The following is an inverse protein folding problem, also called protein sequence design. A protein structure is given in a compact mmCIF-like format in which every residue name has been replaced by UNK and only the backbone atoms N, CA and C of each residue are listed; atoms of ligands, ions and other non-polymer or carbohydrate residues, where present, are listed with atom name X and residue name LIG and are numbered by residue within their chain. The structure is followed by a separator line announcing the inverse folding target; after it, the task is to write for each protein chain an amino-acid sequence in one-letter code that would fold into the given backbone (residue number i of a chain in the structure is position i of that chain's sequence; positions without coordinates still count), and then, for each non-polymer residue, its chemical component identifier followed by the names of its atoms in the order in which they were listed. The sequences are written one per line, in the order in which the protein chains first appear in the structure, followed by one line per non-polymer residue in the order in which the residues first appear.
data_IF_641345272873
#
_entry.id   IF_641345272873
#
_cell.length_a   1.000
_cell.length_b   1.000
_cell.length_c   1.000
_cell.angle_alpha   90.00
_cell.angle_beta   90.00
_cell.angle_gamma   90.00
#
_symmetry.space_group_name_H-M   'P 1'
#
loop_
_entity.id
_entity.type
_entity.pdbx_description
1 polymer ?
#
# COMPACT_ATOMS: atom_id res chain seq x y z
N UNK A 1 -12.76 -9.28 -13.65
CA UNK A 1 -11.70 -10.01 -12.15
C UNK A 1 -11.33 -9.03 -11.43
N UNK A 2 -11.80 -9.25 -10.63
CA UNK A 2 -11.55 -8.30 -9.59
C UNK A 2 -9.82 -8.63 -9.18
N UNK A 3 -9.07 -9.86 -8.98
CA UNK A 3 -8.04 -10.08 -9.63
C UNK A 3 -6.89 -9.26 -10.21
N UNK A 4 -7.29 -8.94 -11.66
CA UNK A 4 -6.74 -8.34 -12.40
C UNK A 4 -6.60 -7.15 -12.27
N UNK A 5 -7.74 -6.62 -11.71
CA UNK A 5 -7.92 -5.09 -11.25
C UNK A 5 -6.78 -4.29 -10.64
N UNK A 6 -6.71 -5.47 -9.44
CA UNK A 6 -5.93 -5.27 -8.07
C UNK A 6 -4.50 -5.00 -8.49
N UNK A 7 -4.75 -5.80 -9.09
CA UNK A 7 -2.75 -6.33 -9.67
C UNK A 7 -2.01 -5.01 -10.59
N UNK A 8 -3.41 -4.29 -11.65
CA UNK A 8 -2.85 -3.19 -12.08
C UNK A 8 -3.28 -1.82 -11.09
N UNK A 9 -4.35 -1.65 -10.18
CA UNK A 9 -3.64 -0.80 -9.23
C UNK A 9 -3.03 -0.67 -8.40
N UNK A 10 -2.29 -1.68 -7.90
CA UNK A 10 -1.17 -2.13 -7.26
C UNK A 10 0.31 -1.57 -7.46
N UNK A 11 -0.60 -1.58 -9.01
CA UNK A 11 1.07 -0.96 -9.89
C UNK A 11 0.88 0.38 -9.78
N UNK A 12 0.00 1.36 -9.68
CA UNK A 12 -0.42 2.64 -9.49
C UNK A 12 -0.72 2.94 -8.71
N UNK A 13 -0.13 2.47 -7.31
CA UNK A 13 0.47 2.97 -5.88
C UNK A 13 1.32 2.63 -5.45
N UNK A 14 2.41 2.98 -6.71
CA UNK A 14 4.10 3.10 -6.57
C UNK A 14 4.94 4.54 -7.12
N UNK A 15 4.51 5.35 -6.02
CA UNK A 15 4.81 6.99 -6.75
C UNK A 15 6.18 6.88 -7.01
N UNK A 16 6.85 6.78 -6.70
CA UNK A 16 8.77 6.75 -6.86
C UNK A 16 9.28 5.90 -8.04
N UNK A 17 8.43 4.72 -8.61
CA UNK A 17 8.54 3.99 -9.64
C UNK A 17 7.15 3.73 -10.67
N UNK A 18 6.86 3.37 -10.86
CA UNK A 18 5.37 2.75 -12.17
C UNK A 18 4.32 3.98 -12.30
N UNK A 19 4.26 4.02 -10.29
CA UNK A 19 2.92 4.73 -10.45
C UNK A 19 2.71 5.88 -10.76
N UNK A 20 1.46 6.74 -10.15
CA UNK A 20 1.23 7.99 -10.30
C UNK A 20 2.57 8.81 -9.34
N UNK A 21 3.51 9.96 -9.72
CA UNK A 21 4.37 10.35 -9.80
C UNK A 21 3.93 11.49 -8.13
N UNK A 22 4.41 11.73 -6.77
CA UNK A 22 3.79 12.75 -5.79
C UNK A 22 4.25 14.58 -6.24
N UNK A 23 4.37 14.24 -7.65
CA UNK A 23 4.06 15.36 -7.97
C UNK A 23 4.71 15.37 -9.96
N UNK A 24 3.67 15.94 -10.55
CA UNK A 24 3.68 15.91 -11.68
C UNK A 24 2.94 17.59 -12.27
N UNK A 25 3.65 18.02 -12.88
CA UNK A 25 3.82 19.45 -13.80
C UNK A 25 3.48 20.34 -12.62
N UNK A 26 4.16 20.33 -11.97
CA UNK A 26 4.57 21.43 -10.31
C UNK A 26 2.81 21.34 -9.67
N UNK A 27 1.86 20.41 -9.81
CA UNK A 27 1.20 19.76 -9.37
C UNK A 27 1.17 18.28 -8.30
N UNK A 28 0.74 18.59 -6.91
CA UNK A 28 0.91 17.60 -6.04
C UNK A 28 -0.24 16.53 -6.61
N UNK A 29 -0.26 15.47 -6.74
CA UNK A 29 -0.93 14.05 -7.01
C UNK A 29 -1.50 13.42 -5.99
N UNK A 30 -1.31 13.76 -4.51
CA UNK A 30 -1.72 13.15 -3.14
C UNK A 30 -3.10 12.22 -3.77
N UNK A 31 -4.46 13.12 -4.05
CA UNK A 31 -5.40 12.60 -4.17
C UNK A 31 -5.52 11.81 -5.13
N UNK A 32 -4.83 11.19 -6.62
CA UNK A 32 -4.80 10.13 -7.56
C UNK A 32 -3.74 9.51 -6.91
N UNK A 33 -2.65 9.39 -6.31
CA UNK A 33 -2.00 8.51 -5.37
C UNK A 33 -3.44 7.63 -4.46
N UNK A 34 -3.66 8.47 -3.62
CA UNK A 34 -4.90 7.95 -2.79
C UNK A 34 -5.86 6.78 -3.23
N UNK A 35 -6.49 7.90 -4.41
CA UNK A 35 -7.50 6.61 -5.21
C UNK A 35 -7.04 5.34 -5.24
N UNK A 36 -5.79 5.36 -5.89
CA UNK A 36 -5.56 4.28 -6.18
C UNK A 36 -5.38 2.48 -4.91
N UNK A 37 -4.75 3.86 -3.68
CA UNK A 37 -4.77 3.02 -2.57
C UNK A 37 -6.35 2.67 -2.03
N UNK A 38 -7.22 3.29 -2.35
CA UNK A 38 -8.60 3.11 -1.94
C UNK A 38 -9.18 1.77 -2.72
N UNK A 39 -8.98 2.39 -3.96
CA UNK A 39 -9.53 0.64 -5.25
C UNK A 39 -8.69 -0.31 -4.44
N UNK A 40 -6.86 -0.63 -4.05
CA UNK A 40 -6.19 -1.58 -3.65
C UNK A 40 -7.65 -2.07 -2.48
N UNK A 41 -7.64 -1.24 -1.62
CA UNK A 41 -8.16 -1.48 -0.18
C UNK A 41 -9.74 -2.32 -0.30
N UNK A 42 -10.71 -1.55 -1.38
CA UNK A 42 -11.48 -2.21 -1.19
C UNK A 42 -11.70 -3.58 -2.06
N UNK A 43 -10.68 -3.69 -3.26
CA UNK A 43 -10.61 -5.08 -4.17
C UNK A 43 -9.91 -6.03 -2.83
N UNK A 44 -9.30 -5.55 -2.04
CA UNK A 44 -8.40 -6.46 -1.27
C UNK A 44 -8.87 -7.46 -0.37
N UNK A 45 -10.74 -7.18 -0.18
CA UNK A 45 -12.13 -8.24 0.41
C UNK A 45 -12.44 -9.00 -0.49
N UNK A 46 -12.35 -8.90 -1.93
CA UNK A 46 -12.49 -9.54 -2.97
C UNK A 46 -12.02 -10.50 -3.75
N UNK A 47 -10.40 -10.51 -3.30
CA UNK A 47 -9.67 -11.18 -4.02
C UNK A 47 -9.76 -12.26 -3.77
N UNK A 48 -9.56 -13.78 -4.49
CA UNK A 48 -9.14 -14.93 -4.10
C UNK A 48 -8.15 -15.84 -3.85
N UNK A 49 -7.25 -15.16 -5.45
CA UNK A 49 -6.45 -16.03 -6.03
C UNK A 49 -4.66 -14.63 -5.83
N UNK A 50 -4.20 -14.85 -4.95
CA UNK A 50 -2.97 -14.13 -4.95
C UNK A 50 -1.71 -14.27 -5.99
N UNK A 51 -1.72 -15.49 -6.89
CA UNK A 51 -0.94 -15.91 -7.76
C UNK A 51 -1.39 -15.11 -8.91
N UNK A 52 -2.74 -14.97 -9.37
CA UNK A 52 -3.37 -14.10 -10.42
C UNK A 52 -3.15 -12.75 -10.04
N UNK A 53 -3.10 -12.23 -9.28
CA UNK A 53 -3.36 -10.93 -8.92
C UNK A 53 -1.11 -10.43 -9.07
N UNK A 54 -0.26 -11.18 -8.87
CA UNK A 54 1.03 -10.97 -8.99
C UNK A 54 1.18 -11.56 -10.58
N UNK A 55 1.09 -12.22 -10.82
CA UNK A 55 1.00 -12.51 -12.43
C UNK A 55 0.78 -10.72 -13.21
N UNK A 56 -0.53 -10.79 -13.18
CA UNK A 56 -1.11 -8.95 -13.75
C UNK A 56 -0.31 -7.89 -12.56
N UNK A 57 0.39 -7.73 -11.89
CA UNK A 57 1.05 -6.84 -11.24
C UNK A 57 2.29 -7.11 -11.72
N UNK A 58 2.87 -8.28 -12.18
CA UNK A 58 4.42 -8.31 -12.76
C UNK A 58 4.24 -7.88 -14.59
N UNK A 59 3.02 -8.24 -15.08
CA UNK A 59 2.81 -7.95 -16.34
C UNK A 59 2.89 -6.21 -16.31
N UNK A 60 2.07 -4.97 -15.65
CA UNK A 60 1.91 -4.10 -15.56
C UNK A 60 2.96 -3.51 -15.32
N UNK A 61 3.82 -4.08 -14.48
CA UNK A 61 4.67 -3.45 -13.70
C UNK A 61 6.27 -3.42 -14.56
N UNK A 62 6.22 -4.56 -15.66
CA UNK A 62 7.40 -4.92 -16.75
C UNK A 62 7.09 -4.03 -17.45
N UNK A 63 5.78 -3.58 -18.03
CA UNK A 63 5.22 -2.45 -19.49
C UNK A 63 5.76 -1.31 -18.95
N UNK A 64 5.25 -0.92 -17.68
CA UNK A 64 5.21 0.68 -16.92
C UNK A 64 6.62 1.11 -16.87
N UNK A 65 7.53 -0.25 -16.32
CA UNK A 65 9.14 0.23 -16.24
C UNK A 65 10.26 0.39 -17.47
N UNK A 66 9.21 -0.47 -18.42
CA UNK A 66 9.80 -0.39 -20.10
C UNK A 66 9.45 1.12 -20.41
N UNK A 67 8.39 1.83 -20.06
CA UNK A 67 8.60 3.46 -20.75
C UNK A 67 8.93 4.07 -19.66
N UNK A 68 9.11 3.61 -18.86
CA UNK A 68 10.37 4.52 -17.51
C UNK A 68 11.77 4.43 -17.86
N UNK A 69 12.33 3.86 -19.01
CA UNK A 69 13.61 3.31 -19.10
C UNK A 69 14.03 2.05 -18.35
N UNK A 70 13.80 1.40 -17.60
CA UNK A 70 13.65 0.21 -17.07
C UNK A 70 15.23 0.87 -15.57
N UNK A 71 14.63 1.88 -15.64
CA UNK A 71 16.01 2.12 -14.04
C UNK A 71 15.64 1.85 -12.56
N UNK A 72 14.55 1.06 -12.32
CA UNK A 72 14.04 -0.05 -11.95
C UNK A 72 13.79 -1.48 -12.35
N UNK A 73 13.55 -2.81 -10.84
CA UNK A 73 13.14 -3.20 -10.95
C UNK A 73 11.45 -3.61 -10.81
N UNK A 74 10.94 -4.90 -10.91
CA UNK A 74 9.79 -5.28 -9.87
C UNK A 74 9.82 -5.20 -8.78
N UNK A 75 11.20 -5.66 -8.46
CA UNK A 75 10.89 -5.71 -6.69
C UNK A 75 11.03 -4.51 -5.99
N UNK A 76 11.58 -3.48 -6.66
CA UNK A 76 11.96 -1.74 -6.18
C UNK A 76 10.40 -1.38 -6.39
N UNK A 77 9.40 -1.96 -7.71
CA UNK A 77 7.95 -1.69 -7.68
C UNK A 77 7.37 -1.91 -6.10
N UNK A 78 7.16 -3.53 -5.87
CA UNK A 78 7.21 -3.97 -4.59
C UNK A 78 7.41 -3.14 -3.26
N UNK A 79 8.71 -2.42 -3.43
CA UNK A 79 9.15 -2.04 -2.47
C UNK A 79 8.27 -0.97 -1.96
N UNK A 80 8.34 0.07 -2.99
CA UNK A 80 7.92 1.53 -3.44
C UNK A 80 6.34 1.28 -2.97
N UNK A 81 5.67 0.73 -3.95
CA UNK A 81 4.38 0.59 -2.67
C UNK A 81 3.90 -0.07 -1.56
N UNK A 82 5.04 -0.62 -0.58
CA UNK A 82 5.06 -1.19 0.43
C UNK A 82 5.06 -0.02 1.38
N UNK A 83 6.40 0.45 1.15
CA UNK A 83 6.61 1.89 1.83
C UNK A 83 5.80 3.11 1.84
N UNK A 84 5.29 3.59 0.89
CA UNK A 84 4.34 4.08 0.31
C UNK A 84 3.19 3.82 1.15
N UNK A 85 2.78 2.68 1.66
CA UNK A 85 1.80 2.18 2.37
C UNK A 85 1.95 2.20 3.87
N UNK A 86 3.51 1.81 4.30
CA UNK A 86 3.93 2.19 5.90
C UNK A 86 4.28 3.82 6.27
N UNK A 87 4.02 4.49 4.85
CA UNK A 87 4.16 6.40 5.04
C UNK A 87 2.63 6.52 6.10
N UNK A 88 1.79 5.78 4.93
CA UNK A 88 0.25 6.02 6.00
C UNK A 88 0.02 5.28 6.91
N UNK A 89 0.48 4.13 7.46
CA UNK A 89 0.33 3.73 8.55
C UNK A 89 0.64 4.24 9.73
N UNK A 90 2.03 4.59 9.36
CA UNK A 90 3.09 5.42 10.22
C UNK A 90 2.84 7.35 10.76
N UNK A 91 2.06 7.34 10.31
CA UNK A 91 1.63 8.96 9.86
C UNK A 91 3.23 9.70 9.46
N UNK A 92 3.83 9.49 8.93
CA UNK A 92 5.52 10.05 8.49
C UNK A 92 5.96 9.86 7.55
N UNK A 93 6.78 10.49 7.01
CA UNK A 93 7.70 9.98 5.83
C UNK A 93 8.92 8.74 6.00
N UNK A 94 9.03 7.68 5.24
CA UNK A 94 9.73 6.85 5.86
C UNK A 94 10.20 6.44 4.18
N UNK A 95 11.78 6.30 4.27
CA UNK A 95 12.25 6.00 2.69
C UNK A 95 12.20 7.33 1.96
N UNK A 96 11.60 6.88 0.74
CA UNK A 96 11.83 7.98 -0.40
C UNK A 96 10.12 8.65 -0.69
N UNK A 97 9.29 8.14 0.54
CA UNK A 97 7.97 8.45 0.25
C UNK A 97 7.72 10.02 0.85
N UNK A 98 6.51 10.52 0.74
CA UNK A 98 6.14 12.23 1.15
C UNK A 98 4.88 11.34 1.72
N UNK A 99 4.54 12.01 2.71
CA UNK A 99 3.56 11.53 3.83
C UNK A 99 2.23 13.03 3.85
N UNK A 100 3.35 14.04 3.74
CA UNK A 100 2.37 15.57 3.46
C UNK A 100 1.31 15.13 2.00
N UNK A 101 1.99 14.76 1.14
CA UNK A 101 1.45 14.96 -0.21
C UNK A 101 0.19 13.82 -0.14
N UNK A 102 0.91 12.49 0.69
CA UNK A 102 -0.60 11.71 0.61
C UNK A 102 -1.71 12.08 1.53
N UNK A 103 -0.97 12.64 2.85
CA UNK A 103 -2.06 13.33 3.47
C UNK A 103 -3.13 14.38 3.24
N UNK A 104 -2.73 15.31 2.67
CA UNK A 104 -3.20 16.20 1.59
C UNK A 104 -4.06 15.15 0.53
N UNK A 105 -4.10 14.34 -0.17
CA UNK A 105 -4.54 13.44 -0.90
C UNK A 105 -6.19 12.98 -0.28
N UNK A 106 -5.15 12.40 1.16
CA UNK A 106 -6.45 11.72 2.24
C UNK A 106 -7.83 12.35 1.86
N UNK A 107 -7.29 13.86 2.60
CA UNK A 107 -8.23 15.16 2.87
C UNK A 107 -8.72 15.61 1.31
N UNK A 108 -8.48 15.20 0.84
CA UNK A 108 -8.90 16.01 -0.81
C UNK A 108 -10.63 14.77 -1.73
N UNK A 109 -9.95 13.34 -1.08
CA UNK A 109 -10.41 12.67 -1.56
C UNK A 109 -11.71 12.04 -0.69
N UNK A 110 -11.83 12.85 0.16
CA UNK A 110 -13.20 12.46 0.91
C UNK A 110 -14.69 13.39 0.11
N UNK A 111 -14.50 14.03 -0.90
CA UNK A 111 -15.83 15.00 -1.97
C UNK A 111 -15.61 13.96 -2.96
N UNK A 112 -14.90 12.91 -3.04
CA UNK A 112 -15.42 12.02 -4.13
C UNK A 112 -15.96 10.52 -3.39
N UNK A 113 -15.93 10.43 -2.51
CA UNK A 113 -16.40 9.08 -1.53
C UNK A 113 -17.58 9.00 -0.77
N UNK A 114 -18.90 8.82 -1.13
CA UNK A 114 -20.20 8.77 -0.94
C UNK A 114 -20.98 7.82 0.01
N UNK A 115 -19.98 7.09 0.00
CA UNK A 115 -20.33 5.47 0.61
C UNK A 115 -20.54 5.40 2.41
N UNK A 116 -18.78 6.41 2.16
CA UNK A 116 -19.01 6.29 3.71
C UNK A 116 -17.66 7.15 4.32
N UNK A 117 -17.84 7.91 5.22
CA UNK A 117 -16.54 8.55 5.95
C UNK A 117 -15.31 8.24 5.99
N UNK A 118 -14.51 8.62 4.66
CA UNK A 118 -13.19 8.52 4.29
C UNK A 118 -12.71 9.37 5.31
N UNK A 119 -11.37 8.65 6.24
CA UNK A 119 -10.50 9.80 6.90
C UNK A 119 -9.04 9.06 6.78
N UNK A 120 -7.98 9.31 7.92
CA UNK A 120 -7.25 8.83 8.14
C UNK A 120 -6.95 7.53 8.61
N UNK A 121 -7.77 7.33 10.03
CA UNK A 121 -7.33 5.74 10.25
C UNK A 121 -8.22 4.64 9.57
N UNK A 122 -9.00 4.91 8.66
CA UNK A 122 -9.62 4.36 7.15
C UNK A 122 -8.78 4.27 6.15
N UNK A 123 -7.74 5.53 5.95
CA UNK A 123 -6.48 4.93 4.87
C UNK A 123 -5.64 3.97 5.28
N UNK A 124 -5.35 4.46 7.03
CA UNK A 124 -4.33 3.46 7.28
C UNK A 124 -4.77 1.75 7.20
N UNK A 125 -6.37 1.24 7.74
CA UNK A 125 -7.12 0.00 7.21
C UNK A 125 -6.43 -0.27 5.80
N UNK A 126 -6.22 0.47 4.91
CA UNK A 126 -6.67 0.22 3.10
C UNK A 126 -5.41 0.27 2.90
N UNK A 127 -4.13 1.17 3.35
CA UNK A 127 -2.65 0.92 2.68
C UNK A 127 -2.46 -0.22 4.10
N UNK A 128 -2.99 -0.33 4.95
CA UNK A 128 -1.99 -1.79 5.54
C UNK A 128 -2.78 -3.20 4.74
N UNK A 129 -3.39 -3.08 4.10
CA UNK A 129 -3.90 -4.39 2.93
C UNK A 129 -3.15 -4.15 1.70
N UNK A 130 -2.86 -2.96 1.21
CA UNK A 130 -1.75 -3.06 0.50
C UNK A 130 -0.38 -3.12 0.90
N UNK A 131 0.13 -3.04 1.94
CA UNK A 131 1.51 -3.59 2.43
C UNK A 131 1.18 -4.64 2.67
N UNK A 132 0.16 -5.68 2.85
CA UNK A 132 0.44 -6.90 3.29
C UNK A 132 0.20 -7.48 1.74
N UNK A 133 -0.88 -6.87 1.13
CA UNK A 133 -0.47 -7.63 -0.55
C UNK A 133 0.97 -7.75 -1.18
N UNK A 134 1.61 -6.72 -0.86
CA UNK A 134 2.55 -6.69 -1.56
C UNK A 134 3.59 -7.90 -0.81
N UNK A 135 3.60 -7.97 0.41
CA UNK A 135 4.12 -9.06 1.24
C UNK A 135 3.91 -10.37 0.31
N UNK A 136 2.67 -10.56 0.48
CA UNK A 136 2.70 -11.76 -0.09
C UNK A 136 2.97 -12.04 -1.52
N UNK A 137 2.74 -11.28 -2.71
CA UNK A 137 3.70 -11.28 -3.79
C UNK A 137 5.18 -11.27 -4.06
N UNK A 138 5.22 -10.31 -3.11
CA UNK A 138 7.11 -10.32 -3.01
C UNK A 138 7.50 -11.76 -2.61
N UNK A 139 6.96 -12.59 -1.81
CA UNK A 139 7.49 -13.78 -1.34
C UNK A 139 6.58 -14.89 -1.76
N UNK A 140 5.79 -14.79 -2.73
CA UNK A 140 5.34 -15.80 -3.45
C UNK A 140 4.32 -16.53 -2.51
N UNK A 141 3.85 -15.67 -1.49
CA UNK A 141 2.32 -16.35 -0.51
C UNK A 141 1.18 -16.99 -1.26
N UNK A 142 0.42 -17.44 -1.13
CA UNK A 142 -0.69 -17.73 -1.76
C UNK A 142 -2.01 -17.47 -0.90
N UNK A 143 -1.74 -17.65 0.52
CA UNK A 143 -2.59 -17.70 1.41
C UNK A 143 -3.05 -16.67 1.95
N UNK A 144 -4.03 -15.99 2.08
CA UNK A 144 -4.39 -14.57 2.37
C UNK A 144 -4.99 -14.77 3.91
N UNK A 145 -4.41 -14.41 5.08
CA UNK A 145 -5.10 -14.54 6.20
C UNK A 145 -5.95 -13.24 6.58
N UNK A 146 -7.12 -13.57 6.77
CA UNK A 146 -8.10 -12.68 6.27
C UNK A 146 -8.15 -12.13 8.25
N UNK A 147 -8.37 -10.56 8.46
CA UNK A 147 -8.72 -10.31 9.83
C UNK A 147 -9.34 -10.74 10.66
N UNK A 148 -9.42 -11.24 11.81
CA UNK A 148 -9.98 -11.98 13.16
C UNK A 148 -10.01 -11.52 14.01
N UNK A 149 -11.18 -10.91 14.74
CA UNK A 149 -10.90 -9.69 15.61
C UNK A 149 -11.09 -10.19 17.33
N UNK A 150 -10.69 -11.60 16.97
CA UNK A 150 -10.62 -12.82 18.49
C UNK A 150 -8.81 -13.05 18.44
N UNK A 151 -8.54 -12.53 17.56
CA UNK A 151 -6.78 -12.87 17.16
C UNK A 151 -6.30 -11.88 18.38
N UNK A 152 -5.21 -12.36 19.73
CA UNK A 152 -4.74 -11.87 20.60
C UNK A 152 -3.77 -10.88 20.14
N UNK A 153 -3.66 -9.58 20.30
CA UNK A 153 -2.72 -8.80 19.17
C UNK A 153 -1.23 -8.83 19.80
N UNK A 154 -1.34 -9.50 21.29
CA UNK A 154 -0.03 -9.85 22.22
C UNK A 154 0.91 -11.30 21.22
N UNK A 155 -0.10 -12.00 20.31
CA UNK A 155 0.36 -12.93 19.63
C UNK A 155 1.05 -12.85 18.49
N UNK A 156 0.76 -11.14 18.35
CA UNK A 156 1.22 -10.84 16.86
C UNK A 156 2.74 -10.31 16.86
N UNK A 157 3.18 -9.62 17.99
CA UNK A 157 4.05 -9.12 18.67
C UNK A 157 5.31 -9.71 17.89
N UNK A 158 5.96 -8.65 17.04
CA UNK A 158 7.10 -9.06 16.31
C UNK A 158 8.67 -8.83 17.15
N UNK A 159 8.89 -9.86 17.51
CA UNK A 159 10.15 -10.17 18.85
C UNK A 159 11.35 -10.25 18.05
N UNK A 160 11.70 -9.91 16.45
CA UNK A 160 12.81 -10.37 16.20
C UNK A 160 13.21 -8.94 14.91
N UNK A 161 12.86 -7.47 14.97
CA UNK A 161 13.36 -6.74 14.07
C UNK A 161 14.94 -5.74 14.16
N UNK A 162 15.78 -6.02 13.61
CA UNK A 162 16.76 -5.18 13.88
C UNK A 162 16.34 -3.63 14.38
N UNK A 163 17.02 -2.96 15.30
CA UNK A 163 15.89 -1.93 16.28
C UNK A 163 16.13 -0.69 15.25
N UNK A 164 16.73 -0.69 14.19
CA UNK A 164 16.47 0.53 13.55
C UNK A 164 15.02 0.18 12.08
N UNK A 165 14.56 -1.26 11.64
CA UNK A 165 13.62 -1.20 11.17
C UNK A 165 12.39 -0.62 11.57
N UNK A 166 11.80 -0.19 10.48
CA UNK A 166 10.59 0.95 10.47
C UNK A 166 9.48 -0.19 11.42
N UNK A 167 9.31 -1.60 11.24
CA UNK A 167 8.27 -2.28 11.57
C UNK A 167 8.24 -2.08 13.44
N UNK A 168 9.25 -2.35 13.61
CA UNK A 168 9.73 -1.97 15.44
C UNK A 168 8.51 -0.90 15.91
N UNK A 169 8.20 -0.26 14.76
CA UNK A 169 6.76 0.96 15.61
C UNK A 169 5.65 0.51 15.59
N UNK A 170 5.15 -0.66 14.99
CA UNK A 170 4.33 -1.39 15.02
C UNK A 170 4.28 -2.08 16.23
N UNK A 171 4.96 -2.57 17.68
CA UNK A 171 5.24 -2.76 18.43
C UNK A 171 4.83 -1.70 19.53
N UNK A 172 5.27 0.04 19.25
CA UNK A 172 5.05 0.88 19.59
C UNK A 172 3.44 1.39 19.83
N UNK A 173 2.69 1.11 18.68
CA UNK A 173 1.38 1.11 18.51
C UNK A 173 0.64 0.76 19.41
N UNK A 174 0.83 -0.88 19.63
CA UNK A 174 0.08 -1.93 20.32
C UNK A 174 -0.09 -1.75 22.12
N UNK A 175 1.04 -0.70 22.27
CA UNK A 175 1.34 -0.12 23.64
C UNK A 175 0.19 1.28 23.57
N UNK A 176 0.09 1.61 23.29
CA UNK A 176 -0.93 3.18 22.95
C UNK A 176 -2.50 2.59 23.14
N UNK A 177 -2.75 1.30 22.52
CA UNK A 177 -4.20 0.95 22.73
C UNK A 177 -4.64 0.33 24.18
N UNK A 178 -3.97 0.24 25.11
CA UNK A 178 -4.27 0.30 25.88
C UNK A 178 -4.71 1.34 27.35
#
# INVERSE_FOLDING_TARGET
DFNNILGDKLTAFAPTTTGIPYIKKDKEMGMEIIKQMYDVGCLFDEIDNVSMVKDVFNAFATVELKYRGNTHTISDVLDDTFYTALAICFRKDIQNTNFAVLNNGITSIKSYIFSDSFHLDKAVTYASKAAYLTILIKYSKEEIIRFNPKVNLKDLEIKQFNPAHPLNELNKLNKLKK
#
